data_IF_494779948144
#
_entry.id   IF_494779948144
#
_cell.length_a   1.000
_cell.length_b   1.000
_cell.length_c   1.000
_cell.angle_alpha   90.00
_cell.angle_beta   90.00
_cell.angle_gamma   90.00
#
_symmetry.space_group_name_H-M   'P 1'
#
loop_
_entity.id
_entity.type
_entity.pdbx_description
1 polymer ?
#
# COMPACT_ATOMS: atom_id res chain seq x y z
N UNK A 1 1.23 -59.71 -50.65
CA UNK A 1 0.80 -57.86 -50.71
C UNK A 1 0.34 -57.67 -49.39
N UNK A 2 0.42 -57.44 -48.78
CA UNK A 2 -0.16 -57.13 -47.35
C UNK A 2 -1.15 -55.61 -47.58
N UNK A 3 -2.27 -55.33 -47.63
CA UNK A 3 -2.92 -54.30 -47.94
C UNK A 3 -3.52 -54.31 -46.93
N UNK A 4 -3.18 -52.94 -45.84
CA UNK A 4 -3.43 -52.23 -44.93
C UNK A 4 -5.43 -52.31 -45.21
N UNK A 5 -6.42 -52.44 -44.52
CA UNK A 5 -7.80 -51.98 -44.61
C UNK A 5 -7.67 -51.06 -44.35
N UNK A 6 -8.91 -50.53 -44.76
CA UNK A 6 -9.37 -48.57 -44.54
C UNK A 6 -10.11 -48.84 -43.21
N UNK A 7 -10.55 -50.07 -42.66
CA UNK A 7 -10.51 -49.89 -41.27
C UNK A 7 -9.31 -50.03 -40.11
N UNK A 8 -8.22 -50.25 -40.64
CA UNK A 8 -7.32 -50.09 -40.06
C UNK A 8 -6.82 -48.60 -39.64
N UNK A 9 -6.65 -48.38 -41.12
CA UNK A 9 -6.27 -47.11 -41.31
C UNK A 9 -6.77 -45.76 -39.65
N UNK A 10 -8.52 -45.84 -39.73
CA UNK A 10 -9.41 -45.16 -39.21
C UNK A 10 -9.18 -45.52 -37.84
N UNK A 11 -8.55 -46.98 -37.08
CA UNK A 11 -8.32 -47.07 -36.19
C UNK A 11 -7.03 -46.29 -35.50
N UNK A 12 -6.22 -46.24 -36.32
CA UNK A 12 -4.79 -45.73 -35.84
C UNK A 12 -5.23 -44.33 -36.15
N UNK A 13 -5.87 -43.87 -37.17
CA UNK A 13 -6.03 -42.16 -36.64
C UNK A 13 -6.66 -41.57 -35.61
N UNK A 14 -7.54 -42.58 -34.96
CA UNK A 14 -8.32 -42.66 -33.76
C UNK A 14 -7.73 -42.48 -32.73
N UNK A 15 -7.06 -43.36 -32.71
CA UNK A 15 -5.66 -43.94 -31.44
C UNK A 15 -5.01 -42.60 -31.44
N UNK A 16 -4.91 -42.41 -32.65
CA UNK A 16 -3.52 -41.19 -32.86
C UNK A 16 -4.10 -40.07 -32.32
N UNK A 17 -5.39 -39.07 -32.88
CA UNK A 17 -6.40 -38.56 -32.53
C UNK A 17 -6.31 -38.37 -30.57
N UNK A 18 -6.83 -39.37 -30.24
CA UNK A 18 -6.79 -39.34 -28.83
C UNK A 18 -5.88 -39.27 -28.05
N UNK A 19 -4.56 -39.62 -28.41
CA UNK A 19 -2.80 -39.43 -27.49
C UNK A 19 -2.88 -37.95 -27.86
N UNK A 20 -2.87 -37.33 -28.53
CA UNK A 20 -2.46 -35.90 -29.19
C UNK A 20 -3.41 -34.96 -28.03
N UNK A 21 -4.76 -35.43 -28.23
CA UNK A 21 -5.93 -34.44 -27.46
C UNK A 21 -5.73 -34.62 -25.65
N UNK A 22 -5.12 -35.94 -25.41
CA UNK A 22 -5.01 -36.06 -24.24
C UNK A 22 -3.52 -35.38 -23.69
N UNK A 23 -2.69 -35.46 -24.71
CA UNK A 23 -1.19 -34.74 -24.66
C UNK A 23 -1.15 -33.13 -24.51
N UNK A 24 -2.58 -32.49 -25.35
CA UNK A 24 -2.94 -31.29 -25.54
C UNK A 24 -3.54 -30.59 -23.83
N UNK A 25 -4.16 -31.59 -23.85
CA UNK A 25 -5.07 -31.06 -22.33
C UNK A 25 -3.66 -31.23 -20.91
N UNK A 26 -2.85 -31.91 -20.84
CA UNK A 26 -2.05 -32.24 -19.85
C UNK A 26 -1.32 -30.45 -20.29
N UNK A 27 -0.66 -30.52 -21.31
CA UNK A 27 0.23 -29.33 -21.87
C UNK A 27 -0.42 -27.61 -21.41
N UNK A 28 -2.00 -28.16 -21.85
CA UNK A 28 -2.83 -26.21 -21.43
C UNK A 28 -3.03 -26.64 -19.34
N UNK A 29 -3.18 -27.54 -19.17
CA UNK A 29 -2.86 -26.67 -17.24
C UNK A 29 -1.59 -27.07 -17.38
N UNK A 30 -0.78 -27.06 -17.89
CA UNK A 30 0.70 -27.07 -16.99
C UNK A 30 0.85 -25.36 -17.70
N UNK A 31 0.35 -24.95 -18.46
CA UNK A 31 0.41 -23.13 -19.19
C UNK A 31 0.02 -22.42 -18.17
N UNK A 32 -1.33 -22.77 -17.99
CA UNK A 32 -2.68 -22.13 -17.27
C UNK A 32 -2.01 -22.24 -15.53
N UNK A 33 -1.28 -23.21 -15.09
CA UNK A 33 -0.56 -22.77 -14.25
C UNK A 33 0.58 -21.79 -13.72
N UNK A 34 1.75 -21.78 -14.69
CA UNK A 34 2.52 -21.21 -14.98
C UNK A 34 1.71 -19.58 -15.12
N UNK A 35 0.80 -19.48 -15.68
CA UNK A 35 0.12 -18.04 -16.38
C UNK A 35 -0.60 -17.36 -15.32
N UNK A 36 -1.33 -18.56 -14.34
CA UNK A 36 -1.94 -17.97 -12.61
C UNK A 36 -0.46 -17.27 -11.91
N UNK A 37 1.00 -18.19 -11.53
CA UNK A 37 1.88 -17.64 -11.06
C UNK A 37 2.16 -16.37 -12.09
N UNK A 38 2.35 -16.34 -13.05
CA UNK A 38 2.83 -14.89 -13.39
C UNK A 38 1.51 -13.40 -13.17
N UNK A 39 0.61 -13.80 -13.11
CA UNK A 39 -0.70 -13.05 -13.18
C UNK A 39 -0.26 -13.03 -11.81
N UNK A 40 -0.14 -13.82 -10.77
CA UNK A 40 -0.05 -13.61 -9.33
C UNK A 40 1.56 -12.87 -8.44
N UNK A 41 2.40 -12.94 -9.66
CA UNK A 41 3.77 -11.51 -9.17
C UNK A 41 3.26 -10.62 -10.18
N UNK A 42 2.83 -10.72 -11.65
CA UNK A 42 2.40 -9.32 -12.07
C UNK A 42 1.64 -8.51 -10.86
N UNK A 43 0.98 -8.83 -10.51
CA UNK A 43 -0.66 -8.38 -9.86
C UNK A 43 0.50 -8.06 -8.24
N UNK A 44 0.97 -8.55 -7.51
CA UNK A 44 2.06 -8.04 -6.37
C UNK A 44 3.09 -7.13 -7.20
N UNK A 45 3.56 -7.00 -7.87
CA UNK A 45 4.36 -6.09 -8.59
C UNK A 45 3.23 -4.59 -8.68
N UNK A 46 2.58 -4.62 -9.52
CA UNK A 46 1.94 -3.79 -9.68
C UNK A 46 1.25 -3.01 -8.27
N UNK A 47 0.88 -3.59 -7.85
CA UNK A 47 -0.03 -3.60 -6.30
C UNK A 47 0.91 -2.70 -5.02
N UNK A 48 2.83 -3.55 -5.03
CA UNK A 48 3.51 -2.50 -4.67
C UNK A 48 4.28 -1.70 -4.66
N UNK A 49 4.19 -1.25 -6.41
CA UNK A 49 4.95 -0.05 -6.81
C UNK A 49 4.42 0.95 -6.39
N UNK A 50 3.30 1.62 -6.15
CA UNK A 50 2.56 2.64 -5.51
C UNK A 50 3.53 3.01 -4.16
N UNK A 51 3.26 1.87 -3.33
CA UNK A 51 3.59 1.73 -2.16
C UNK A 51 5.17 2.00 -1.45
N UNK A 52 5.89 1.13 -2.34
CA UNK A 52 7.01 1.80 -3.29
C UNK A 52 7.57 3.03 -3.16
N UNK A 53 6.96 3.73 -3.71
CA UNK A 53 6.93 5.16 -3.66
C UNK A 53 7.23 6.16 -2.83
N UNK A 54 6.11 5.82 -1.31
CA UNK A 54 6.21 5.91 -0.05
C UNK A 54 7.63 6.69 0.47
N UNK A 55 8.28 7.15 1.06
CA UNK A 55 9.21 7.57 2.16
C UNK A 55 9.33 8.60 2.82
N UNK A 56 9.78 8.58 4.07
CA UNK A 56 10.30 10.14 5.04
C UNK A 56 12.12 9.81 5.44
N UNK A 57 12.51 10.73 5.84
CA UNK A 57 13.51 11.04 6.72
C UNK A 57 14.05 12.34 7.16
N UNK A 58 14.39 12.18 8.43
CA UNK A 58 15.30 13.69 9.03
C UNK A 58 16.09 14.60 8.18
N UNK A 59 15.43 15.69 8.06
CA UNK A 59 16.17 17.02 7.06
C UNK A 59 16.26 17.87 8.04
N UNK A 60 17.52 18.75 7.10
CA UNK A 60 16.99 20.08 7.66
C UNK A 60 17.11 21.23 6.71
N UNK A 61 16.16 21.92 6.79
CA UNK A 61 15.65 23.12 5.74
C UNK A 61 16.60 23.94 5.79
N UNK A 62 17.10 24.57 4.93
CA UNK A 62 18.27 26.07 4.61
C UNK A 62 17.16 27.06 4.38
N UNK A 63 17.23 28.25 4.71
CA UNK A 63 16.19 29.38 3.65
C UNK A 63 17.06 30.39 4.23
N UNK A 64 17.70 30.53 3.38
CA UNK A 64 18.75 31.92 3.86
C UNK A 64 19.51 31.58 5.51
N UNK A 65 19.41 32.56 6.62
CA UNK A 65 20.57 32.14 7.59
C UNK A 65 19.15 31.40 8.20
N UNK A 66 18.47 30.82 8.06
CA UNK A 66 17.40 30.62 8.97
C UNK A 66 17.24 28.65 8.90
N UNK A 67 17.42 28.27 9.76
CA UNK A 67 17.43 26.30 10.06
C UNK A 67 16.80 25.70 10.70
N UNK A 68 15.66 25.20 10.01
CA UNK A 68 14.54 24.92 9.95
C UNK A 68 14.84 22.81 10.07
N UNK A 69 14.53 22.59 11.48
CA UNK A 69 14.78 20.79 11.26
C UNK A 69 13.27 20.00 11.30
N UNK A 70 13.23 18.83 10.29
CA UNK A 70 12.15 18.67 10.54
C UNK A 70 11.69 17.31 9.50
N UNK A 71 10.87 16.61 9.20
CA UNK A 71 11.00 15.46 8.40
C UNK A 71 10.97 15.94 6.67
N UNK A 72 11.43 15.28 5.86
CA UNK A 72 11.02 15.26 4.63
C UNK A 72 10.19 14.48 4.19
N UNK A 73 9.01 14.06 3.69
CA UNK A 73 8.30 13.00 3.47
C UNK A 73 7.97 13.36 1.64
N UNK A 74 7.83 12.10 0.85
CA UNK A 74 7.83 12.12 -0.13
C UNK A 74 7.26 11.15 -0.62
N UNK A 75 5.92 11.09 -1.60
CA UNK A 75 5.32 10.45 -2.02
C UNK A 75 5.65 10.61 -3.85
N UNK A 76 6.16 9.56 -4.08
CA UNK A 76 6.53 9.76 -6.12
C UNK A 76 5.71 8.81 -6.59
N UNK A 77 4.76 8.00 -6.16
CA UNK A 77 3.10 7.07 -6.54
C UNK A 77 2.79 8.34 -7.36
N UNK A 78 1.81 8.03 -8.10
CA UNK A 78 0.80 8.83 -9.17
C UNK A 78 -0.45 8.84 -8.56
N UNK A 79 -0.73 8.40 -7.01
CA UNK A 79 -1.64 9.09 -6.54
C UNK A 79 -1.51 8.82 -4.49
N UNK A 80 -2.86 9.53 -4.48
CA UNK A 80 -2.46 10.28 -2.76
C UNK A 80 -2.60 8.94 -2.00
N UNK A 81 -2.29 9.05 -1.09
CA UNK A 81 -1.86 8.19 -0.16
C UNK A 81 -2.62 8.62 1.26
N UNK A 82 -3.42 7.84 1.80
CA UNK A 82 -4.04 8.18 3.24
C UNK A 82 -3.41 7.48 4.36
N UNK A 83 -4.18 8.00 5.45
CA UNK A 83 -4.15 7.54 6.87
C UNK A 83 -2.87 7.33 7.31
N UNK A 84 -2.13 8.53 6.67
CA UNK A 84 -0.46 8.81 6.97
C UNK A 84 -0.10 8.85 8.54
N UNK A 85 0.46 8.07 8.96
CA UNK A 85 1.38 8.34 10.60
C UNK A 85 3.08 7.77 10.40
N UNK A 86 3.41 9.31 10.67
CA UNK A 86 4.98 9.14 10.81
C UNK A 86 5.34 9.53 12.33
N UNK A 87 6.14 8.17 12.64
CA UNK A 87 7.23 8.26 14.10
C UNK A 87 8.32 8.40 13.44
N UNK A 88 8.87 9.26 14.64
CA UNK A 88 10.65 9.65 14.43
C UNK A 88 10.96 10.11 15.78
N UNK A 89 12.48 9.92 15.78
CA UNK A 89 13.34 9.78 17.24
C UNK A 89 13.95 11.17 16.70
N UNK A 90 14.42 12.16 18.06
CA UNK A 90 15.20 13.09 18.14
C UNK A 90 16.31 12.79 18.31
N UNK A 91 16.91 14.00 18.50
CA UNK A 91 19.06 13.65 17.80
C UNK A 91 19.49 13.14 18.82
N UNK A 92 18.59 12.83 20.41
CA UNK A 92 18.88 12.04 21.28
C UNK A 92 18.03 10.50 21.63
N UNK A 93 17.40 10.29 20.33
CA UNK A 93 17.24 9.21 19.96
C UNK A 93 15.36 9.21 21.16
N UNK A 94 15.05 9.96 21.51
CA UNK A 94 14.01 9.81 22.04
C UNK A 94 12.59 10.33 21.09
N UNK A 95 11.72 9.54 21.47
CA UNK A 95 10.49 9.33 20.20
C UNK A 95 9.79 10.54 20.59
N UNK A 96 9.17 11.49 19.40
CA UNK A 96 8.55 12.52 18.96
C UNK A 96 6.93 12.14 19.09
N UNK A 97 6.29 13.15 19.38
CA UNK A 97 4.69 12.86 19.13
C UNK A 97 4.33 12.89 17.57
N UNK A 98 3.95 11.48 16.92
CA UNK A 98 3.63 10.76 15.24
C UNK A 98 2.98 12.20 15.01
N UNK A 99 3.12 12.56 13.33
CA UNK A 99 2.92 13.22 12.75
C UNK A 99 2.02 12.32 11.71
N UNK A 100 0.37 12.44 12.26
CA UNK A 100 -0.61 12.17 11.30
C UNK A 100 -0.97 12.81 10.00
N UNK A 101 -1.13 12.49 9.21
CA UNK A 101 -2.30 12.75 7.99
C UNK A 101 -2.75 12.37 7.13
N UNK A 102 -4.43 13.12 7.20
CA UNK A 102 -5.24 12.02 6.48
C UNK A 102 -5.26 11.77 5.36
N UNK A 103 -4.37 12.96 3.95
CA UNK A 103 -4.17 12.61 2.79
C UNK A 103 -2.94 13.34 2.27
N UNK A 104 -2.45 12.95 1.82
CA UNK A 104 -0.79 13.32 1.06
C UNK A 104 -0.88 13.04 -0.38
N UNK A 105 -0.82 13.89 -1.54
CA UNK A 105 -1.22 13.97 -2.53
C UNK A 105 0.52 13.54 -3.55
N UNK A 106 0.46 13.29 -4.47
CA UNK A 106 1.81 12.83 -5.13
C UNK A 106 2.80 14.47 -4.70
N UNK A 107 3.85 14.26 -4.91
CA UNK A 107 4.95 15.22 -4.19
C UNK A 107 6.28 14.80 -3.39
N UNK A 108 6.33 15.91 -3.05
CA UNK A 108 7.53 15.95 -1.64
C UNK A 108 7.37 17.21 -0.61
N UNK A 109 7.20 16.80 0.58
CA UNK A 109 6.55 17.70 1.67
C UNK A 109 7.35 18.31 2.84
N UNK A 110 7.84 18.90 3.16
CA UNK A 110 8.69 19.28 4.53
C UNK A 110 7.76 19.26 5.81
N UNK A 111 8.09 19.02 6.41
CA UNK A 111 7.50 19.15 7.82
C UNK A 111 7.91 19.53 8.87
N UNK A 112 8.20 20.91 9.29
CA UNK A 112 8.87 21.53 10.26
C UNK A 112 8.87 20.55 11.58
N UNK A 113 9.69 20.58 12.58
CA UNK A 113 9.24 20.89 14.04
C UNK A 113 9.24 21.94 14.64
N UNK A 114 8.58 22.32 15.12
CA UNK A 114 7.99 23.53 15.85
C UNK A 114 7.66 23.38 17.42
N UNK A 115 7.85 24.51 18.35
CA UNK A 115 7.78 24.62 19.87
C UNK A 115 6.47 24.93 20.14
N UNK A 116 5.12 24.58 19.81
CA UNK A 116 3.83 24.62 19.68
C UNK A 116 3.42 23.44 20.30
N UNK A 117 1.73 23.67 20.88
CA UNK A 117 0.97 22.32 21.27
C UNK A 117 1.03 21.01 20.12
N UNK A 118 1.36 21.12 19.38
CA UNK A 118 1.22 20.19 18.01
C UNK A 118 2.32 19.80 17.43
N UNK A 119 3.90 20.52 18.04
CA UNK A 119 4.79 19.92 17.96
C UNK A 119 5.47 20.16 16.20
N UNK A 120 4.48 19.72 15.70
CA UNK A 120 4.64 19.70 13.99
C UNK A 120 3.95 21.08 13.50
N UNK A 121 5.14 21.67 12.11
CA UNK A 121 3.73 22.83 11.24
C UNK A 121 3.34 21.89 10.09
N UNK A 122 2.63 22.62 9.44
CA UNK A 122 1.65 21.69 8.09
C UNK A 122 3.03 21.34 7.60
N UNK A 123 2.79 20.48 6.67
CA UNK A 123 3.50 19.88 5.70
C UNK A 123 3.51 21.21 4.80
N UNK A 124 4.36 21.55 3.72
CA UNK A 124 4.45 22.41 2.31
C UNK A 124 5.41 22.10 1.69
N UNK A 125 5.54 22.54 0.55
CA UNK A 125 6.82 22.68 -0.61
C UNK A 125 7.98 22.92 0.12
N UNK A 126 9.01 21.49 -0.26
CA UNK A 126 10.44 21.84 0.77
C UNK A 126 11.14 23.28 -0.28
N UNK A 127 11.49 24.13 0.28
CA UNK A 127 12.02 25.43 0.10
C UNK A 127 14.11 25.51 0.24
N UNK A 128 14.66 26.43 -0.36
CA UNK A 128 16.03 26.71 -0.34
C UNK A 128 16.14 24.94 -0.06
N UNK A 129 17.37 25.06 0.56
CA UNK A 129 18.41 23.71 0.30
C UNK A 129 18.16 22.94 0.95
N UNK A 130 17.77 21.42 1.46
CA UNK A 130 17.10 20.28 1.97
C UNK A 130 18.60 19.62 2.03
N UNK A 131 18.80 19.20 3.31
CA UNK A 131 20.13 18.50 3.77
C UNK A 131 19.53 17.20 4.88
N UNK A 132 19.52 15.81 4.20
CA UNK A 132 19.21 15.14 4.97
C UNK A 132 20.34 14.62 5.87
N UNK A 133 19.29 14.01 7.04
CA UNK A 133 20.43 13.53 8.16
C UNK A 133 21.18 12.08 8.00
N UNK A 134 22.47 11.86 7.64
CA UNK A 134 23.24 10.76 7.01
C UNK A 134 23.66 10.02 8.47
N UNK A 135 24.38 10.64 8.96
CA UNK A 135 25.32 10.30 10.32
C UNK A 135 24.83 9.79 11.07
N UNK A 136 23.57 9.39 11.49
CA UNK A 136 23.17 9.56 13.18
C UNK A 136 21.79 8.78 13.39
N UNK A 137 22.24 7.13 13.72
CA UNK A 137 20.86 6.36 13.19
C UNK A 137 19.74 6.66 14.43
N UNK A 138 19.86 7.75 15.72
CA UNK A 138 18.91 7.71 16.79
C UNK A 138 18.06 8.92 16.24
N UNK A 139 18.47 10.01 15.07
CA UNK A 139 17.99 10.72 14.84
C UNK A 139 17.09 10.61 13.37
N UNK A 140 16.18 9.65 13.36
CA UNK A 140 15.55 9.22 11.98
C UNK A 140 14.20 8.61 12.00
N UNK A 141 13.42 8.44 10.99
CA UNK A 141 12.47 7.76 11.27
C UNK A 141 12.16 6.40 11.50
N UNK A 142 11.47 6.20 12.51
CA UNK A 142 11.37 4.92 13.09
C UNK A 142 10.47 4.10 12.12
N UNK A 143 9.26 4.42 11.51
CA UNK A 143 8.06 4.12 10.59
C UNK A 143 7.24 4.91 10.09
N UNK A 144 6.72 4.35 8.75
CA UNK A 144 5.91 5.21 8.05
C UNK A 144 4.30 4.43 8.35
N UNK A 145 3.20 4.58 8.81
CA UNK A 145 1.95 4.02 8.31
C UNK A 145 1.57 4.68 7.72
N UNK A 146 0.78 4.10 6.06
CA UNK A 146 -0.35 4.53 5.25
C UNK A 146 -1.28 3.49 4.40
N UNK A 147 -2.04 3.96 3.90
CA UNK A 147 -2.92 3.59 3.58
C UNK A 147 -3.15 4.31 1.67
N UNK A 148 -2.81 3.11 0.78
CA UNK A 148 -2.97 3.14 -0.82
C UNK A 148 -4.03 3.40 -1.22
N UNK A 149 -3.75 3.66 -2.57
CA UNK A 149 -5.41 4.08 -3.21
C UNK A 149 -6.25 3.24 -3.55
N UNK A 150 -5.71 1.49 -3.27
CA UNK A 150 -6.62 0.64 -3.29
C UNK A 150 -6.93 0.14 -1.85
N UNK A 151 -7.13 1.11 -0.97
CA UNK A 151 -7.46 0.92 0.71
C UNK A 151 -6.44 -0.17 1.35
N UNK A 152 -5.34 -0.38 0.56
CA UNK A 152 -4.28 -1.18 1.79
C UNK A 152 -3.18 -0.32 2.64
N UNK A 153 -3.57 -1.19 3.67
CA UNK A 153 -2.22 -0.87 4.76
C UNK A 153 -1.16 -1.03 4.51
N UNK A 154 0.18 -0.40 4.74
CA UNK A 154 1.36 -0.30 4.56
C UNK A 154 2.73 -0.09 5.33
N UNK A 155 3.13 -0.55 6.36
CA UNK A 155 3.93 0.18 7.00
C UNK A 155 5.43 0.11 6.11
N UNK A 156 6.48 1.12 6.73
CA UNK A 156 7.88 1.11 5.96
C UNK A 156 8.34 1.00 7.03
N UNK A 157 9.69 0.26 7.35
CA UNK A 157 10.21 0.42 8.41
C UNK A 157 11.42 1.39 8.11
N UNK A 158 12.24 1.85 9.43
CA UNK A 158 13.40 2.39 9.41
C UNK A 158 14.68 1.52 8.49
N UNK A 159 14.38 0.52 8.46
CA UNK A 159 15.24 -0.39 7.33
C UNK A 159 14.97 -0.28 5.93
N UNK A 160 14.10 0.32 5.76
CA UNK A 160 13.84 0.57 4.05
C UNK A 160 12.83 -0.48 3.87
N UNK A 161 12.18 -1.67 4.97
CA UNK A 161 11.57 -3.12 4.52
C UNK A 161 10.18 -2.26 4.53
N UNK A 162 9.33 -2.79 3.48
CA UNK A 162 7.95 -2.52 2.93
C UNK A 162 7.04 -4.23 3.21
N UNK A 163 6.21 -3.50 4.45
CA UNK A 163 5.11 -4.49 4.23
C UNK A 163 3.61 -4.69 4.17
N UNK A 164 2.72 -4.94 3.53
CA UNK A 164 1.37 -4.81 3.86
C UNK A 164 0.93 -5.23 5.19
N UNK A 165 0.32 -4.74 5.69
CA UNK A 165 -0.93 -5.16 6.99
C UNK A 165 -2.14 -5.78 6.14
N UNK A 166 -1.83 -7.01 6.09
CA UNK A 166 -2.76 -7.81 5.70
C UNK A 166 -4.09 -7.33 6.80
N UNK A 167 -4.84 -6.62 5.29
CA UNK A 167 -6.48 -6.62 6.45
C UNK A 167 -7.15 -8.03 7.10
N UNK A 168 -7.07 -7.95 8.28
CA UNK A 168 -7.85 -9.27 8.61
C UNK A 168 -9.21 -8.65 8.47
N UNK A 169 -10.18 -8.74 7.27
CA UNK A 169 -11.95 -8.46 7.06
C UNK A 169 -12.22 -8.81 7.88
N UNK A 170 -12.59 -7.97 8.79
CA UNK A 170 -13.47 -8.31 9.84
C UNK A 170 -15.13 -8.43 9.17
N UNK A 171 -15.70 -9.61 9.37
CA UNK A 171 -16.62 -9.58 8.52
C UNK A 171 -17.53 -8.98 9.91
N UNK A 172 -18.01 -8.13 9.25
CA UNK A 172 -19.20 -7.10 10.41
C UNK A 172 -20.15 -8.09 9.76
N UNK A 173 -20.93 -9.12 10.37
CA UNK A 173 -21.99 -9.24 10.44
C UNK A 173 -23.32 -8.25 10.25
N UNK A 174 -23.61 -8.13 8.80
CA UNK A 174 -24.64 -7.75 8.08
C UNK A 174 -26.15 -8.54 8.87
N UNK A 175 -26.40 -7.95 9.94
CA UNK A 175 -27.52 -8.88 10.74
C UNK A 175 -27.89 -8.46 12.22
N UNK A 176 -28.73 -7.22 12.36
CA UNK A 176 -30.17 -7.21 12.94
C UNK A 176 -30.13 -5.18 12.39
N UNK A 177 -31.46 -4.81 12.24
CA UNK A 177 -31.74 -3.66 12.38
C UNK A 177 -32.63 -3.46 13.50
N UNK A 178 -32.01 -2.04 14.26
CA UNK A 178 -32.31 -2.12 15.77
C UNK A 178 -34.53 -1.72 15.78
N UNK A 179 -35.07 -2.29 16.70
CA UNK A 179 -36.21 -2.61 16.94
C UNK A 179 -36.28 -0.49 16.73
N UNK A 180 -37.46 -0.46 15.93
CA UNK A 180 -38.29 0.73 15.88
C UNK A 180 -38.72 1.34 17.18
N UNK A 181 -37.80 2.19 17.91
CA UNK A 181 -38.21 3.08 18.98
C UNK A 181 -40.06 3.85 18.86
N UNK A 182 -40.68 3.35 19.04
CA UNK A 182 -42.14 4.91 18.84
C UNK A 182 -41.93 5.79 19.51
N UNK A 183 -41.75 6.75 19.11
CA UNK A 183 -41.49 8.36 18.59
C UNK A 183 -43.21 8.77 19.50
N UNK A 184 -43.25 8.76 20.76
CA UNK A 184 -44.17 9.48 21.58
C UNK A 184 -44.14 11.04 21.64
N UNK A 185 -44.91 11.39 20.77
CA UNK A 185 -45.19 13.07 20.50
C UNK A 185 -45.39 13.50 21.68
N UNK A 186 -44.41 14.31 22.01
CA UNK A 186 -44.60 15.31 23.37
C UNK A 186 -45.28 16.44 23.00
N UNK A 187 -46.86 16.47 23.27
CA UNK A 187 -47.45 17.56 23.48
C UNK A 187 -46.86 18.96 23.28
N UNK A 188 -46.63 20.10 22.89
CA UNK A 188 -46.88 21.36 23.13
C UNK A 188 -47.98 21.65 23.80
N UNK A 189 -47.27 22.49 25.18
CA UNK A 189 -48.71 22.87 26.14
C UNK A 189 -48.11 24.29 25.48
N UNK A 190 -49.14 25.10 25.79
CA UNK A 190 -48.95 26.24 25.46
C UNK A 190 -49.49 27.64 26.78
N UNK A 191 -48.77 28.84 26.86
CA UNK A 191 -48.86 29.45 28.30
C UNK A 191 -47.73 29.58 29.51
#
# INVERSE_FOLDING_TARGET
MFGISPEMISAISGLGALFVATWAGITAFHIQQIERQRDAIAEKERLSSSATGVSAWTAIQLEGDIRKSGILLRNISTMPIYDVCISSKDRNGAPEPPIKLCTVPPGEYFIERVNTSYHWAFPDAPTGIIRPIMNKKDWAVAFINFTDSSGREWQREQNGSLTCKNMTVKHEKMGEAPPMAHYKRSAIRPA
#
